data_IF_578092424490
#
_entry.id   IF_578092424490
#
_cell.length_a   1.000
_cell.length_b   1.000
_cell.length_c   1.000
_cell.angle_alpha   90.00
_cell.angle_beta   90.00
_cell.angle_gamma   90.00
#
_symmetry.space_group_name_H-M   'P 1'
#
loop_
_entity.id
_entity.type
_entity.pdbx_description
1 polymer ?
#
# COMPACT_ATOMS: atom_id res chain seq x y z
N UNK A 1 19.59 -7.54 30.55
CA UNK A 1 20.06 -6.78 28.89
C UNK A 1 20.93 -5.59 29.38
N UNK A 2 22.13 -5.23 28.62
CA UNK A 2 22.75 -3.89 28.75
C UNK A 2 22.08 -3.22 27.68
N UNK A 3 22.38 -1.89 28.10
CA UNK A 3 21.75 -0.85 27.32
C UNK A 3 21.96 -1.05 26.02
N UNK A 4 23.07 -1.43 25.29
CA UNK A 4 23.50 -0.91 23.80
C UNK A 4 22.49 -2.39 23.49
N UNK A 5 22.82 -3.90 23.96
CA UNK A 5 22.05 -4.51 23.20
C UNK A 5 20.63 -4.37 23.06
N UNK A 6 20.12 -4.04 24.51
CA UNK A 6 17.89 -3.43 23.85
C UNK A 6 18.65 -2.80 22.92
N UNK A 7 19.16 -1.46 22.74
CA UNK A 7 19.15 -0.75 21.85
C UNK A 7 18.76 -1.65 20.09
N UNK A 8 20.18 -2.49 20.23
CA UNK A 8 20.64 -2.88 18.82
C UNK A 8 19.16 -3.69 18.70
N UNK A 9 18.35 -4.94 19.43
CA UNK A 9 17.49 -5.37 19.46
C UNK A 9 15.76 -4.45 18.96
N UNK A 10 15.83 -3.56 19.54
CA UNK A 10 14.65 -2.63 18.89
C UNK A 10 14.94 -2.00 17.58
N UNK A 11 16.27 -1.71 17.13
CA UNK A 11 16.61 -1.33 15.91
C UNK A 11 16.02 -2.50 14.92
N UNK A 12 16.23 -3.76 15.10
CA UNK A 12 16.37 -4.74 14.24
C UNK A 12 14.82 -5.39 14.15
N UNK A 13 13.96 -4.69 15.19
CA UNK A 13 12.74 -5.27 15.21
C UNK A 13 12.17 -4.04 14.46
N UNK A 14 12.20 -2.94 14.91
CA UNK A 14 11.83 -1.90 14.03
C UNK A 14 12.49 -1.58 12.38
N UNK A 15 13.28 -2.46 11.98
CA UNK A 15 13.60 -2.24 10.56
C UNK A 15 12.72 -3.65 9.94
N UNK A 16 12.55 -4.86 11.18
CA UNK A 16 12.11 -5.77 10.26
C UNK A 16 10.33 -5.08 9.94
N UNK A 17 9.70 -4.72 11.37
CA UNK A 17 8.62 -4.26 10.90
C UNK A 17 8.26 -3.40 9.89
N UNK A 18 9.14 -2.53 9.86
CA UNK A 18 9.06 -1.56 8.66
C UNK A 18 9.26 -1.78 7.49
N UNK A 19 10.49 -2.68 7.20
CA UNK A 19 10.47 -3.49 5.57
C UNK A 19 9.24 -4.35 5.80
N UNK A 20 8.57 -4.97 6.29
CA UNK A 20 7.39 -5.99 5.75
C UNK A 20 6.29 -4.99 5.96
N UNK A 21 5.79 -4.12 6.31
CA UNK A 21 4.81 -3.31 6.23
C UNK A 21 5.16 -2.40 4.74
N UNK A 22 6.52 -1.96 4.46
CA UNK A 22 6.84 -1.54 3.28
C UNK A 22 6.74 -2.44 1.99
N UNK A 23 6.48 -3.83 1.90
CA UNK A 23 6.27 -4.73 0.81
C UNK A 23 5.27 -5.56 1.00
N UNK A 24 4.83 -5.20 1.84
CA UNK A 24 3.30 -5.75 2.04
C UNK A 24 2.38 -4.28 0.80
N UNK A 25 2.77 -2.80 1.73
CA UNK A 25 2.18 -1.81 0.79
C UNK A 25 2.10 -1.83 -0.87
N UNK A 26 3.64 -2.53 -1.57
CA UNK A 26 4.04 -2.24 -2.42
C UNK A 26 3.14 -3.89 -3.42
N UNK A 27 3.42 -5.19 -2.50
CA UNK A 27 2.80 -5.58 -3.23
C UNK A 27 0.83 -5.85 -3.35
N UNK A 28 0.39 -5.09 -2.21
CA UNK A 28 -0.89 -4.82 -2.23
C UNK A 28 -1.46 -3.60 -3.72
N UNK A 29 -0.21 -2.61 -3.53
CA UNK A 29 -0.33 -1.59 -4.62
C UNK A 29 -0.58 -2.18 -5.97
N UNK A 30 0.40 -3.47 -6.16
CA UNK A 30 0.52 -3.77 -7.83
C UNK A 30 -0.43 -4.84 -7.48
N UNK A 31 -0.93 -5.01 -6.93
CA UNK A 31 -2.63 -6.50 -7.09
C UNK A 31 -3.55 -5.69 -7.33
N UNK A 32 -4.12 -4.75 -6.58
CA UNK A 32 -5.11 -4.15 -6.94
C UNK A 32 -4.77 -2.75 -8.43
N UNK A 33 -3.79 -2.64 -8.51
CA UNK A 33 -3.48 -2.00 -9.88
C UNK A 33 -3.74 -2.82 -11.27
N UNK A 34 -3.35 -4.34 -10.82
CA UNK A 34 -3.44 -4.99 -11.67
C UNK A 34 -4.98 -5.53 -12.53
N UNK A 35 -5.91 -5.38 -11.18
CA UNK A 35 -7.46 -5.45 -11.17
C UNK A 35 -7.69 -4.79 -12.20
N UNK A 36 -7.75 -3.42 -11.69
CA UNK A 36 -7.64 -1.81 -12.03
C UNK A 36 -7.61 -2.07 -13.96
N UNK A 37 -6.55 -2.13 -14.49
CA UNK A 37 -5.84 -2.41 -15.42
C UNK A 37 -6.34 -3.40 -16.63
N UNK A 38 -5.88 -4.84 -15.98
CA UNK A 38 -7.56 -5.41 -16.54
C UNK A 38 -9.06 -5.25 -16.61
N UNK A 39 -9.54 -5.29 -15.77
CA UNK A 39 -10.58 -4.59 -15.67
C UNK A 39 -10.90 -3.16 -16.86
N UNK A 40 -10.02 -1.85 -16.70
CA UNK A 40 -9.80 -1.54 -17.85
C UNK A 40 -9.70 -2.08 -19.38
N UNK A 41 -8.68 -2.97 -19.34
CA UNK A 41 -8.45 -3.02 -20.89
C UNK A 41 -10.06 -4.39 -21.35
N UNK A 42 -10.58 -4.81 -20.56
CA UNK A 42 -12.16 -5.94 -20.78
C UNK A 42 -13.24 -4.41 -20.88
N UNK A 43 -12.96 -2.96 -20.68
CA UNK A 43 -14.21 -2.35 -21.00
C UNK A 43 -14.78 -1.77 -19.74
N UNK A 44 -14.36 -2.29 -18.71
CA UNK A 44 -15.17 -1.82 -17.43
C UNK A 44 -14.52 -1.05 -17.17
N UNK A 45 -15.11 0.09 -16.17
CA UNK A 45 -14.97 1.37 -15.99
C UNK A 45 -15.20 0.92 -14.41
N UNK A 46 -13.68 1.23 -13.38
CA UNK A 46 -13.54 1.69 -12.09
C UNK A 46 -14.09 2.92 -12.01
N UNK A 47 -15.40 3.26 -11.39
CA UNK A 47 -15.43 4.25 -10.37
C UNK A 47 -14.42 4.67 -9.18
N UNK A 48 -13.46 3.62 -8.99
CA UNK A 48 -12.76 3.89 -7.30
C UNK A 48 -11.78 2.55 -7.41
N UNK A 49 -10.91 3.84 -7.23
CA UNK A 49 -9.86 2.41 -7.16
C UNK A 49 -9.01 3.59 -5.61
N UNK A 50 -9.08 2.07 -4.88
CA UNK A 50 -8.47 1.84 -3.32
C UNK A 50 -6.94 1.35 -2.96
N UNK A 51 -6.45 1.90 -2.13
CA UNK A 51 -4.86 1.26 -2.08
C UNK A 51 -4.84 1.20 -0.16
N UNK A 52 -5.02 -0.14 -0.35
CA UNK A 52 -4.50 -0.65 1.51
C UNK A 52 -5.87 -0.93 2.08
N UNK A 53 -5.51 -0.72 3.64
CA UNK A 53 -6.75 -1.36 4.59
C UNK A 53 -7.05 -0.56 5.21
N UNK A 54 -8.26 0.03 5.40
CA UNK A 54 -8.87 0.61 6.15
C UNK A 54 -8.97 2.60 6.21
N UNK A 55 -9.21 3.53 6.80
CA UNK A 55 -10.00 4.63 6.39
C UNK A 55 -8.97 5.51 5.41
N UNK A 56 -9.48 6.23 4.23
CA UNK A 56 -9.13 6.87 3.28
C UNK A 56 -8.44 7.96 3.93
N UNK A 57 -6.76 7.92 3.72
CA UNK A 57 -5.75 8.71 3.83
C UNK A 57 -5.36 9.81 3.21
N UNK A 58 -5.62 9.61 1.38
CA UNK A 58 -5.74 10.60 0.45
C UNK A 58 -6.52 10.29 -0.46
N UNK A 59 -6.96 11.25 -1.15
CA UNK A 59 -8.18 11.24 -2.09
C UNK A 59 -7.81 11.93 -3.56
N UNK A 60 -8.09 11.63 -4.64
CA UNK A 60 -7.55 12.49 -6.03
C UNK A 60 -8.64 11.74 -7.02
N UNK A 61 -9.33 12.56 -7.77
CA UNK A 61 -10.22 12.55 -9.07
C UNK A 61 -8.90 12.62 -9.99
N UNK A 62 -8.59 11.61 -11.00
CA UNK A 62 -7.69 11.39 -11.86
C UNK A 62 -8.77 12.16 -12.94
N UNK A 63 -7.90 12.35 -14.22
CA UNK A 63 -8.35 13.02 -15.42
C UNK A 63 -9.37 12.04 -16.08
N UNK A 64 -9.72 10.78 -15.94
CA UNK A 64 -10.83 9.41 -16.32
C UNK A 64 -12.02 9.84 -15.51
N UNK A 65 -11.78 10.18 -14.49
CA UNK A 65 -13.18 10.02 -13.41
C UNK A 65 -12.81 9.06 -12.15
N UNK A 66 -11.61 8.41 -12.59
CA UNK A 66 -11.71 7.24 -11.44
C UNK A 66 -11.12 8.16 -10.40
N UNK A 67 -11.48 7.86 -8.95
CA UNK A 67 -11.38 8.24 -7.50
C UNK A 67 -10.23 7.52 -6.96
N UNK A 68 -8.94 8.06 -6.67
CA UNK A 68 -8.17 6.86 -6.53
C UNK A 68 -8.26 7.54 -4.89
N UNK A 69 -8.25 6.63 -3.94
CA UNK A 69 -8.16 6.90 -2.43
C UNK A 69 -7.38 5.86 -1.59
#
# INVERSE_FOLDING_TARGET
MDLPAFLTSLGDTLYTVGAFVLALSIIVAVHEYGHYIVGRWSGIHAEVFSLGFGPILASRVDRRGTRWQ
#
